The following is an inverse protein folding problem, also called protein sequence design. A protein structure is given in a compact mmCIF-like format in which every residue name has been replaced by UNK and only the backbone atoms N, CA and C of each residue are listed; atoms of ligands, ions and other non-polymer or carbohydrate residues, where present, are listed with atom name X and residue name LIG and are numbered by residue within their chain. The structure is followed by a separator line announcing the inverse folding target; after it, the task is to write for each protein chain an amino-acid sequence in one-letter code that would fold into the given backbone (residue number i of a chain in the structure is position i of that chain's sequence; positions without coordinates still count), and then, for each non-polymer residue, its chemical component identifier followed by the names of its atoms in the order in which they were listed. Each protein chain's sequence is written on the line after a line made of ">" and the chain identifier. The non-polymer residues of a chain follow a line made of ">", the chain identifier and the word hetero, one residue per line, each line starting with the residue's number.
data_IF_337730062457
#
_entry.id   IF_337730062457
#
_cell.length_a   1.000
_cell.length_b   1.000
_cell.length_c   1.000
_cell.angle_alpha   90.00
_cell.angle_beta   90.00
_cell.angle_gamma   90.00
#
_symmetry.space_group_name_H-M   'P 1'
#
loop_
_entity.id
_entity.type
_entity.pdbx_description
1 polymer ?
#
# COMPACT_ATOMS: atom_id res chain seq x y z
N UNK A 1 26.43 33.30 -44.43
CA UNK A 1 26.09 32.86 -42.97
C UNK A 1 24.58 32.29 -43.36
N UNK A 2 25.01 30.66 -43.19
CA UNK A 2 23.51 30.12 -43.23
C UNK A 2 22.74 30.56 -43.06
N UNK A 3 21.11 30.47 -42.89
CA UNK A 3 20.15 30.50 -41.97
C UNK A 3 20.41 28.90 -40.57
N UNK A 4 19.76 29.71 -39.34
CA UNK A 4 19.78 28.48 -38.72
C UNK A 4 18.62 27.50 -38.99
N UNK A 5 19.26 26.35 -38.58
CA UNK A 5 18.34 25.14 -39.04
C UNK A 5 17.00 25.12 -39.08
N UNK A 6 16.28 25.43 -37.96
CA UNK A 6 15.47 25.82 -37.20
C UNK A 6 14.13 26.96 -38.48
N UNK A 7 14.93 27.30 -39.31
CA UNK A 7 13.91 28.71 -40.21
C UNK A 7 14.14 28.17 -41.37
N UNK A 8 14.82 26.87 -41.88
CA UNK A 8 14.40 26.27 -43.27
C UNK A 8 12.88 25.49 -43.16
N UNK A 9 12.72 25.60 -44.26
CA UNK A 9 10.92 24.92 -44.68
C UNK A 9 11.27 23.58 -44.49
N UNK A 10 10.60 23.14 -43.64
CA UNK A 10 10.00 21.95 -42.84
C UNK A 10 9.29 21.05 -44.25
N UNK A 11 9.82 19.76 -44.61
CA UNK A 11 8.88 18.84 -45.72
C UNK A 11 8.08 18.33 -45.07
N UNK A 12 6.82 18.66 -45.94
CA UNK A 12 5.55 18.07 -45.31
C UNK A 12 5.30 16.42 -46.25
N UNK A 13 5.42 15.62 -45.90
CA UNK A 13 5.53 14.07 -46.28
C UNK A 13 6.00 13.28 -46.78
N UNK A 14 6.23 12.35 -47.36
CA UNK A 14 7.28 12.08 -48.45
C UNK A 14 7.74 12.38 -49.56
N UNK A 15 8.41 13.56 -49.35
CA UNK A 15 9.05 13.79 -51.40
C UNK A 15 8.41 15.48 -51.50
N UNK A 16 7.65 16.49 -50.80
CA UNK A 16 7.45 17.65 -51.48
C UNK A 16 7.92 18.39 -50.51
N UNK A 17 9.25 19.41 -50.95
CA UNK A 17 9.21 20.47 -49.96
C UNK A 17 8.55 21.50 -49.67
N UNK A 18 7.88 22.34 -48.89
CA UNK A 18 7.00 23.07 -48.94
C UNK A 18 7.28 24.73 -49.43
N UNK A 19 6.91 24.67 -50.62
CA UNK A 19 7.59 25.93 -51.61
C UNK A 19 6.95 26.96 -50.76
N UNK A 20 8.12 27.89 -50.35
CA UNK A 20 7.67 29.56 -50.24
C UNK A 20 7.46 29.74 -51.57
N UNK A 21 7.11 30.03 -52.02
CA UNK A 21 6.92 30.89 -53.21
C UNK A 21 6.32 32.34 -52.93
N UNK A 22 6.65 32.89 -52.31
CA UNK A 22 6.99 34.31 -52.22
C UNK A 22 6.94 35.63 -53.52
N UNK A 23 5.76 35.35 -54.30
CA UNK A 23 5.89 36.58 -55.29
C UNK A 23 5.37 37.97 -54.23
N UNK A 24 6.01 39.07 -54.86
CA UNK A 24 5.81 40.52 -54.70
C UNK A 24 4.24 40.89 -54.60
N UNK A 25 3.60 40.93 -53.26
CA UNK A 25 2.46 41.50 -53.45
C UNK A 25 1.18 40.35 -53.55
N UNK A 26 1.85 38.96 -52.50
CA UNK A 26 0.58 38.09 -51.92
C UNK A 26 1.16 37.24 -51.04
N UNK A 27 2.19 37.60 -50.18
CA UNK A 27 3.05 36.82 -49.09
C UNK A 27 2.49 36.56 -47.94
N UNK A 28 1.22 37.15 -47.79
CA UNK A 28 0.60 36.82 -46.60
C UNK A 28 -0.38 35.52 -46.45
N UNK A 29 -0.99 35.29 -47.78
CA UNK A 29 -1.56 33.71 -47.61
C UNK A 29 -0.46 32.92 -47.29
N UNK A 30 0.95 32.89 -48.02
CA UNK A 30 1.75 31.25 -47.85
C UNK A 30 2.16 31.30 -46.33
N UNK A 31 2.25 32.55 -45.84
CA UNK A 31 2.65 33.18 -44.17
C UNK A 31 1.33 32.14 -43.32
N UNK A 32 0.84 32.65 -43.70
CA UNK A 32 -0.36 32.06 -43.18
C UNK A 32 -0.55 30.80 -43.17
N UNK A 33 -0.49 29.67 -43.78
CA UNK A 33 -0.02 28.53 -44.49
C UNK A 33 1.05 28.32 -44.10
N UNK A 34 2.32 28.39 -43.79
CA UNK A 34 3.50 28.37 -42.86
C UNK A 34 3.20 28.55 -41.54
N UNK A 35 2.54 29.29 -41.08
CA UNK A 35 2.39 29.13 -39.75
C UNK A 35 1.74 27.55 -39.06
N UNK A 36 0.07 27.91 -39.66
CA UNK A 36 -0.67 26.05 -39.50
C UNK A 36 0.59 24.90 -40.20
N UNK A 37 1.47 25.41 -40.58
CA UNK A 37 2.77 24.12 -41.04
C UNK A 37 3.35 23.76 -39.99
N UNK A 38 4.11 24.82 -39.56
CA UNK A 38 5.09 24.73 -38.15
C UNK A 38 4.44 23.74 -37.05
N UNK A 39 3.26 24.77 -36.39
CA UNK A 39 2.24 23.92 -35.76
C UNK A 39 2.06 22.40 -35.94
N UNK A 40 1.76 21.99 -37.02
CA UNK A 40 1.47 20.32 -37.87
C UNK A 40 3.02 19.78 -37.26
N UNK A 41 3.70 20.70 -37.76
CA UNK A 41 5.58 20.02 -37.44
C UNK A 41 5.87 19.50 -35.50
N UNK A 42 4.68 20.34 -34.92
CA UNK A 42 5.14 20.19 -33.49
C UNK A 42 5.50 21.26 -32.53
N UNK A 43 5.92 22.56 -33.48
CA UNK A 43 5.99 24.18 -33.02
C UNK A 43 4.48 24.28 -32.04
N UNK A 44 5.25 25.23 -30.74
CA UNK A 44 3.86 25.51 -30.28
C UNK A 44 3.28 27.30 -31.27
N UNK A 45 2.16 27.70 -31.01
CA UNK A 45 1.32 28.68 -31.54
C UNK A 45 2.23 30.03 -31.36
N UNK A 46 3.19 29.99 -30.28
CA UNK A 46 3.51 31.29 -29.95
C UNK A 46 5.39 30.94 -30.93
N UNK A 47 5.81 29.87 -30.50
CA UNK A 47 7.21 29.43 -31.67
C UNK A 47 6.63 29.43 -33.00
N UNK A 48 5.69 29.27 -33.71
CA UNK A 48 5.49 29.63 -34.91
C UNK A 48 5.70 30.64 -35.29
N UNK A 49 4.21 31.63 -34.22
CA UNK A 49 4.35 32.60 -34.63
C UNK A 49 6.00 33.61 -34.35
N UNK A 50 6.57 33.41 -33.80
CA UNK A 50 8.10 33.72 -33.29
C UNK A 50 8.63 33.70 -34.89
N UNK A 51 8.96 32.05 -34.91
CA UNK A 51 9.75 31.79 -36.37
C UNK A 51 9.22 32.51 -37.71
N UNK A 52 7.92 32.86 -37.45
CA UNK A 52 7.27 33.92 -38.89
C UNK A 52 7.73 35.33 -38.85
N UNK A 53 7.88 35.82 -37.22
CA UNK A 53 8.10 37.36 -37.51
C UNK A 53 9.82 37.06 -38.03
N UNK A 54 10.45 36.76 -37.48
CA UNK A 54 11.68 36.24 -37.47
C UNK A 54 12.17 35.87 -39.12
N UNK A 55 11.36 34.87 -40.16
CA UNK A 55 10.91 35.34 -41.53
C UNK A 55 10.87 36.14 -42.43
N UNK A 56 9.89 36.75 -41.64
CA UNK A 56 9.49 37.78 -42.36
C UNK A 56 10.42 39.36 -42.16
N UNK A 57 11.43 39.26 -40.87
CA UNK A 57 12.39 40.26 -40.55
C UNK A 57 13.90 39.91 -41.33
N UNK A 58 13.95 38.85 -41.73
CA UNK A 58 15.42 38.80 -41.75
C UNK A 58 15.35 37.57 -43.26
N UNK A 59 14.73 37.23 -44.26
CA UNK A 59 14.38 36.21 -45.36
C UNK A 59 14.04 37.12 -46.35
N UNK A 60 13.42 38.14 -46.01
CA UNK A 60 12.91 38.90 -47.28
C UNK A 60 13.34 40.06 -47.18
N UNK A 61 13.89 40.65 -48.68
CA UNK A 61 14.45 41.82 -49.17
C UNK A 61 13.23 43.02 -48.56
N UNK A 62 11.88 43.18 -48.94
CA UNK A 62 11.33 44.07 -48.96
C UNK A 62 10.31 43.24 -47.54
N UNK A 63 10.47 43.49 -46.68
CA UNK A 63 9.10 42.60 -45.46
C UNK A 63 8.40 43.38 -45.58
N UNK A 64 7.14 42.43 -45.07
CA UNK A 64 6.03 43.11 -44.77
C UNK A 64 5.85 43.97 -43.35
N UNK A 65 5.06 45.41 -43.94
CA UNK A 65 5.24 46.17 -42.71
C UNK A 65 4.58 45.20 -41.53
N UNK A 66 5.20 45.45 -40.40
CA UNK A 66 4.60 44.63 -38.88
C UNK A 66 3.31 44.97 -38.81
N UNK A 67 2.29 45.97 -39.11
CA UNK A 67 1.11 46.22 -38.84
C UNK A 67 0.23 45.16 -40.11
N UNK A 68 0.34 44.97 -41.03
CA UNK A 68 -0.18 44.09 -41.87
C UNK A 68 0.20 42.72 -41.56
N UNK A 69 1.42 42.53 -41.38
CA UNK A 69 1.31 40.98 -40.88
C UNK A 69 1.04 40.61 -39.33
N UNK A 70 0.65 41.04 -38.59
CA UNK A 70 0.18 40.98 -37.38
C UNK A 70 -1.79 41.33 -38.16
N UNK A 71 -2.27 41.79 -38.63
CA UNK A 71 -3.51 41.89 -38.89
C UNK A 71 -3.57 41.01 -39.71
N UNK A 72 -3.10 40.53 -40.85
CA UNK A 72 -3.60 39.46 -41.76
C UNK A 72 -2.56 38.03 -41.81
N UNK A 73 -1.91 37.85 -40.72
CA UNK A 73 -1.29 36.15 -40.55
C UNK A 73 -1.38 36.04 -39.28
N UNK A 74 -0.33 36.92 -38.22
CA UNK A 74 -0.41 36.58 -36.80
C UNK A 74 -1.01 37.36 -36.15
N UNK A 75 -2.70 37.10 -36.25
CA UNK A 75 -3.91 37.64 -35.87
C UNK A 75 -4.74 36.64 -34.54
N UNK A 76 -5.67 36.96 -33.91
CA UNK A 76 -6.02 36.61 -32.61
C UNK A 76 -6.80 35.23 -33.43
N UNK A 77 -7.27 35.62 -34.50
CA UNK A 77 -8.13 34.22 -35.09
C UNK A 77 -6.99 33.02 -35.63
N UNK A 78 -5.59 33.30 -36.09
CA UNK A 78 -4.70 32.64 -36.36
C UNK A 78 -4.34 31.61 -34.98
N UNK A 79 -4.15 32.45 -34.34
CA UNK A 79 -3.23 32.32 -33.19
C UNK A 79 -4.21 30.84 -32.27
N UNK A 80 -5.75 31.19 -31.91
CA UNK A 80 -6.89 30.86 -31.46
C UNK A 80 -6.84 29.33 -32.50
N UNK A 81 -6.86 29.16 -34.15
CA UNK A 81 -6.63 27.88 -34.79
C UNK A 81 -5.56 27.22 -34.33
N UNK A 82 -4.43 27.47 -34.22
CA UNK A 82 -3.09 27.05 -34.26
C UNK A 82 -2.78 26.40 -32.68
N UNK A 83 -3.10 26.92 -31.61
CA UNK A 83 -3.48 26.40 -30.46
C UNK A 83 -4.90 25.57 -29.98
N UNK A 84 -5.69 25.62 -30.73
CA UNK A 84 -6.56 24.41 -31.45
C UNK A 84 -5.93 23.14 -32.31
N UNK A 85 -5.33 23.41 -32.66
CA UNK A 85 -4.58 22.49 -33.75
C UNK A 85 -3.26 21.42 -32.71
N UNK A 86 -2.74 22.51 -31.60
CA UNK A 86 -1.97 21.97 -30.72
C UNK A 86 -2.63 20.91 -29.88
N UNK A 87 -3.71 21.80 -29.13
CA UNK A 87 -4.73 20.55 -28.34
C UNK A 87 -4.92 19.32 -29.13
N UNK A 88 -5.11 19.55 -30.03
CA UNK A 88 -5.61 18.22 -31.46
C UNK A 88 -4.39 17.19 -31.46
N UNK A 89 -3.56 17.81 -31.66
CA UNK A 89 -2.32 17.19 -31.64
C UNK A 89 -1.90 16.21 -30.64
N UNK A 90 -2.14 17.19 -29.40
CA UNK A 90 -1.35 16.28 -28.17
C UNK A 90 -2.76 15.40 -27.46
N UNK A 91 -3.64 15.89 -28.18
CA UNK A 91 -4.90 14.66 -27.92
C UNK A 91 -4.43 13.54 -28.83
N UNK A 92 -3.80 13.48 -30.00
CA UNK A 92 -3.29 12.33 -30.55
C UNK A 92 -2.14 11.52 -30.15
N UNK A 93 -1.40 11.87 -28.96
CA UNK A 93 -0.56 11.15 -28.69
C UNK A 93 -0.64 10.87 -27.08
N UNK A 94 -0.12 9.03 -27.13
CA UNK A 94 -0.77 8.02 -26.51
C UNK A 94 0.90 8.53 -25.35
N UNK A 95 0.42 9.67 -24.50
CA UNK A 95 1.62 9.90 -23.54
C UNK A 95 1.10 10.07 -21.91
N UNK A 96 1.79 9.91 -21.30
CA UNK A 96 1.31 9.89 -19.46
C UNK A 96 0.82 11.64 -19.67
N UNK A 97 1.01 12.41 -19.94
CA UNK A 97 0.22 13.80 -19.85
C UNK A 97 -0.66 13.92 -20.70
N UNK A 98 -0.84 13.11 -21.74
CA UNK A 98 -2.52 13.43 -22.40
C UNK A 98 -3.36 12.40 -21.76
N UNK A 99 -2.74 11.25 -21.39
CA UNK A 99 -3.70 10.28 -20.18
C UNK A 99 -3.80 11.23 -18.97
N UNK A 100 -3.00 12.09 -18.06
CA UNK A 100 -3.59 13.26 -16.99
C UNK A 100 -4.23 13.92 -17.48
N UNK A 101 -4.25 14.45 -18.93
CA UNK A 101 -4.92 15.57 -19.48
C UNK A 101 -6.44 15.04 -19.43
N UNK A 102 -6.76 13.90 -20.28
CA UNK A 102 -8.06 13.05 -20.32
C UNK A 102 -8.73 13.01 -19.16
N UNK A 103 -8.02 12.52 -17.54
CA UNK A 103 -8.62 12.51 -16.47
C UNK A 103 -9.13 13.73 -15.87
N UNK A 104 -8.33 14.59 -16.17
CA UNK A 104 -7.98 15.65 -15.72
C UNK A 104 -9.69 16.61 -16.42
N UNK A 105 -9.94 16.25 -17.64
CA UNK A 105 -10.33 16.83 -19.04
C UNK A 105 -12.07 16.29 -18.12
N UNK A 106 -12.34 14.67 -17.72
CA UNK A 106 -13.25 14.09 -17.24
C UNK A 106 -13.48 14.48 -15.82
N UNK A 107 -12.98 15.55 -15.00
CA UNK A 107 -13.02 15.52 -13.82
C UNK A 107 -12.49 13.80 -12.97
N UNK A 108 -12.44 12.68 -13.21
CA UNK A 108 -11.26 11.84 -13.15
C UNK A 108 -10.00 11.83 -12.01
N UNK A 109 -9.90 10.63 -10.79
CA UNK A 109 -9.12 10.66 -10.08
C UNK A 109 -8.79 8.93 -9.98
N UNK A 110 -7.45 9.08 -10.20
CA UNK A 110 -6.74 7.51 -10.26
C UNK A 110 -5.97 7.77 -8.89
N UNK A 111 -5.81 6.83 -7.68
CA UNK A 111 -4.78 6.72 -6.90
C UNK A 111 -4.81 5.34 -6.81
N UNK A 112 -3.82 5.08 -5.83
CA UNK A 112 -2.94 3.96 -5.19
C UNK A 112 -3.43 3.69 -3.42
N UNK A 113 -4.23 2.59 -3.19
CA UNK A 113 -4.23 2.40 -2.12
C UNK A 113 -3.33 1.53 -1.44
N UNK A 114 -2.38 2.07 -0.71
CA UNK A 114 -0.81 1.14 -0.33
C UNK A 114 -2.18 0.23 0.95
N UNK A 115 -2.61 0.13 1.65
CA UNK A 115 -3.60 -0.64 2.33
C UNK A 115 -3.49 -1.48 2.17
N UNK A 116 -4.89 -1.63 0.90
CA UNK A 116 -5.80 -2.19 0.50
C UNK A 116 -5.33 -2.82 -0.91
N UNK A 117 -4.04 -2.89 -0.70
CA UNK A 117 -2.92 -3.17 -2.58
C UNK A 117 -4.06 -2.71 -4.26
N UNK A 118 -4.77 -1.93 -3.56
CA UNK A 118 -5.84 -1.90 -5.13
C UNK A 118 -5.73 -0.14 -5.99
N UNK A 119 -6.00 -0.19 -6.70
CA UNK A 119 -6.25 1.02 -7.75
C UNK A 119 -7.79 1.44 -7.10
N UNK A 120 -7.83 2.94 -6.89
CA UNK A 120 -8.99 3.60 -7.35
C UNK A 120 -9.11 4.64 -7.72
N UNK A 121 -10.83 4.52 -8.22
CA UNK A 121 -11.12 5.60 -9.33
C UNK A 121 -12.23 6.38 -8.60
N UNK A 122 -12.00 7.27 -8.72
CA UNK A 122 -12.60 8.68 -8.23
C UNK A 122 -13.59 9.30 -9.49
N UNK A 123 -14.94 9.86 -8.96
CA UNK A 123 -15.36 10.62 -9.60
C UNK A 123 -15.61 10.02 -11.10
N UNK A 124 -15.44 8.44 -11.57
CA UNK A 124 -16.25 7.90 -12.80
C UNK A 124 -17.35 8.91 -13.06
N UNK A 125 -17.01 9.11 -14.92
CA UNK A 125 -18.16 9.68 -15.74
C UNK A 125 -19.18 8.70 -15.75
N UNK A 126 -20.77 9.40 -15.56
CA UNK A 126 -21.69 8.65 -15.73
C UNK A 126 -21.95 8.62 -17.32
N UNK A 127 -21.08 7.61 -17.98
CA UNK A 127 -20.85 7.54 -19.52
C UNK A 127 -21.04 6.17 -19.65
N UNK A 128 -21.49 5.66 -20.59
CA UNK A 128 -21.75 3.94 -21.22
C UNK A 128 -20.68 3.24 -21.23
N UNK A 129 -19.47 3.64 -21.28
CA UNK A 129 -18.53 2.95 -21.10
C UNK A 129 -17.76 2.28 -20.06
N UNK A 130 -18.66 3.33 -18.99
CA UNK A 130 -18.33 3.14 -17.43
C UNK A 130 -19.84 2.56 -16.46
N UNK A 131 -20.72 2.00 -17.37
CA UNK A 131 -22.04 1.55 -16.60
C UNK A 131 -21.43 -0.09 -16.35
N UNK A 132 -22.34 -0.26 -15.46
CA UNK A 132 -22.27 -2.10 -15.16
C UNK A 132 -21.01 -2.82 -14.62
N UNK A 133 -19.81 -1.81 -14.53
CA UNK A 133 -18.74 -2.35 -13.72
C UNK A 133 -19.05 -2.82 -12.58
N UNK A 134 -18.65 -3.92 -12.36
CA UNK A 134 -18.40 -4.71 -10.94
C UNK A 134 -17.55 -5.20 -10.23
N UNK A 135 -16.83 -5.62 -11.46
CA UNK A 135 -15.41 -5.86 -10.68
C UNK A 135 -13.95 -4.65 -11.44
N UNK A 136 -14.53 -3.93 -10.21
CA UNK A 136 -13.43 -2.96 -11.11
C UNK A 136 -12.20 -2.73 -11.31
N UNK A 137 -11.42 -3.64 -10.55
CA UNK A 137 -10.03 -3.87 -11.06
C UNK A 137 -9.92 -4.44 -12.35
N UNK A 138 -10.61 -5.46 -12.82
CA UNK A 138 -10.64 -6.20 -14.16
C UNK A 138 -10.92 -5.28 -14.96
N UNK A 139 -11.74 -4.71 -14.79
CA UNK A 139 -13.12 -4.29 -16.17
C UNK A 139 -12.95 -2.50 -16.03
N UNK A 140 -12.47 -1.61 -15.07
CA UNK A 140 -12.11 -0.51 -14.99
C UNK A 140 -11.35 -0.27 -16.30
N UNK A 141 -9.56 -1.26 -16.54
CA UNK A 141 -8.76 -0.64 -17.34
C UNK A 141 -9.09 -0.96 -18.73
N UNK A 142 -10.44 -1.82 -19.01
CA UNK A 142 -11.47 -1.86 -20.16
C UNK A 142 -11.99 -0.52 -20.73
N UNK A 143 -12.60 0.12 -20.06
CA UNK A 143 -13.53 1.13 -20.00
C UNK A 143 -12.73 2.30 -20.41
N UNK A 144 -11.60 2.35 -19.74
CA UNK A 144 -11.23 3.67 -19.39
C UNK A 144 -10.16 3.48 -20.95
N UNK A 145 -9.45 2.40 -21.42
CA UNK A 145 -9.75 2.17 -22.69
C UNK A 145 -10.07 2.77 -23.85
N UNK A 146 -11.35 2.53 -23.78
CA UNK A 146 -12.44 2.89 -24.48
C UNK A 146 -12.57 4.13 -24.67
N UNK A 147 -13.11 5.00 -23.50
CA UNK A 147 -13.27 6.23 -23.05
C UNK A 147 -11.73 7.01 -23.62
N UNK A 148 -10.51 6.43 -23.23
CA UNK A 148 -9.28 7.51 -24.20
C UNK A 148 -9.11 7.18 -25.30
N UNK A 149 -9.52 6.02 -26.02
CA UNK A 149 -9.59 5.72 -27.68
C UNK A 149 -10.61 7.29 -28.24
N UNK A 150 -12.16 7.13 -27.43
CA UNK A 150 -12.82 8.37 -28.21
C UNK A 150 -12.54 9.54 -27.65
N UNK A 151 -11.63 10.28 -26.33
CA UNK A 151 -10.64 10.98 -25.99
C UNK A 151 -9.90 11.54 -27.58
N UNK A 152 -8.77 10.98 -27.73
CA UNK A 152 -7.76 11.21 -28.01
C UNK A 152 -8.18 10.49 -29.59
N UNK A 153 -8.88 9.78 -30.21
CA UNK A 153 -9.24 9.48 -31.38
C UNK A 153 -8.51 8.42 -32.25
N UNK A 154 -7.51 7.85 -31.41
CA UNK A 154 -6.54 6.86 -31.66
C UNK A 154 -6.77 5.25 -31.60
N UNK A 155 -7.65 5.06 -32.62
CA UNK A 155 -7.83 3.21 -32.62
C UNK A 155 -6.78 2.28 -32.16
N UNK A 156 -5.73 2.71 -31.87
CA UNK A 156 -4.46 1.74 -31.57
C UNK A 156 -4.00 1.49 -30.15
N UNK A 157 -4.62 2.17 -29.24
CA UNK A 157 -4.75 2.38 -27.86
C UNK A 157 -4.91 0.98 -27.60
N UNK A 158 -3.81 0.00 -26.94
CA UNK A 158 -3.94 -1.19 -26.50
C UNK A 158 -4.53 -1.48 -24.64
N UNK A 159 -5.20 -2.56 -24.08
CA UNK A 159 -5.19 -2.23 -23.18
C UNK A 159 -4.15 -2.41 -22.02
N UNK A 160 -3.13 -2.72 -22.28
CA UNK A 160 -1.94 -3.13 -21.94
C UNK A 160 -1.54 -1.42 -21.72
N UNK A 161 -1.11 -0.70 -22.27
CA UNK A 161 -0.94 0.58 -22.58
C UNK A 161 -1.88 1.92 -21.43
N UNK A 162 -2.68 1.57 -21.58
CA UNK A 162 -3.89 2.09 -20.89
C UNK A 162 -3.49 1.19 -19.23
N UNK A 163 -3.17 -0.26 -19.11
CA UNK A 163 -2.67 0.12 -17.63
C UNK A 163 -1.76 0.13 -17.23
N UNK A 164 -0.59 0.41 -17.85
CA UNK A 164 0.57 1.12 -17.61
C UNK A 164 0.33 2.62 -17.21
N UNK A 165 -0.55 3.08 -18.26
CA UNK A 165 -0.69 4.76 -17.69
C UNK A 165 -1.24 4.80 -16.31
N UNK A 166 -2.42 3.75 -16.22
CA UNK A 166 -3.56 3.49 -14.90
C UNK A 166 -2.15 3.45 -13.48
N UNK A 167 -1.85 2.58 -13.80
CA UNK A 167 -0.45 2.25 -12.85
C UNK A 167 0.15 3.17 -13.03
N UNK A 168 1.25 4.11 -13.57
CA UNK A 168 1.85 5.53 -13.36
C UNK A 168 1.10 6.42 -12.80
N UNK A 169 0.09 6.67 -13.09
CA UNK A 169 -1.13 7.61 -12.22
C UNK A 169 -1.26 7.40 -11.04
N UNK A 170 -1.66 6.00 -10.56
CA UNK A 170 -1.98 5.83 -9.51
C UNK A 170 -0.58 5.65 -8.60
N UNK A 171 0.38 5.30 -8.85
CA UNK A 171 1.67 5.78 -8.22
C UNK A 171 2.00 6.93 -7.72
N UNK A 172 1.82 8.03 -8.48
CA UNK A 172 2.05 9.15 -8.40
C UNK A 172 1.18 9.72 -7.25
N UNK A 173 0.36 9.23 -7.14
CA UNK A 173 -1.30 9.43 -6.28
C UNK A 173 -1.32 8.53 -4.95
N UNK A 174 0.06 8.04 -4.62
CA UNK A 174 -0.06 6.73 -3.95
C UNK A 174 -0.48 7.13 -2.41
N UNK A 175 -1.34 6.80 -1.40
CA UNK A 175 -1.55 7.01 -0.13
C UNK A 175 -1.72 5.60 0.55
N UNK A 176 -2.06 5.89 2.12
CA UNK A 176 -2.12 5.12 3.00
C UNK A 176 -3.51 5.86 3.71
N UNK A 177 -4.78 4.97 3.78
CA UNK A 177 -5.45 6.12 4.94
C UNK A 177 -5.14 5.91 6.21
N UNK A 178 -4.68 4.64 6.76
CA UNK A 178 -4.74 4.77 8.21
C UNK A 178 -3.67 5.90 8.73
N UNK A 179 -2.39 6.34 7.32
CA UNK A 179 -1.79 7.40 8.03
C UNK A 179 -2.54 8.54 8.13
N UNK A 180 -3.60 8.82 6.83
CA UNK A 180 -4.31 10.66 7.04
C UNK A 180 -4.95 10.50 8.29
N UNK A 181 -6.08 8.64 8.82
CA UNK A 181 -6.25 8.88 9.39
C UNK A 181 -5.53 9.18 10.37
N UNK A 182 -4.70 8.99 11.16
CA UNK A 182 -3.66 9.18 12.31
C UNK A 182 -3.11 10.18 12.51
N UNK A 183 -2.75 11.08 11.52
CA UNK A 183 -2.68 12.45 11.01
C UNK A 183 -3.39 13.59 11.84
N UNK A 184 -4.72 13.08 11.25
CA UNK A 184 -6.26 13.53 10.91
C UNK A 184 -6.39 14.25 12.59
N UNK A 185 -5.99 13.76 13.20
CA UNK A 185 -6.63 14.07 14.85
C UNK A 185 -5.80 14.34 16.04
N UNK A 186 -6.44 15.51 16.65
CA UNK A 186 -5.46 16.19 17.30
C UNK A 186 -6.29 15.61 18.70
N UNK A 187 -4.73 14.98 19.52
CA UNK A 187 -5.20 14.36 20.98
C UNK A 187 -5.96 15.30 21.70
N UNK A 188 -7.08 15.26 22.54
CA UNK A 188 -7.49 16.03 23.72
C UNK A 188 -6.74 15.66 25.42
N UNK A 189 -5.35 15.12 25.23
CA UNK A 189 -4.51 14.84 26.51
C UNK A 189 -5.04 14.31 27.35
N UNK A 190 -6.61 12.91 27.03
CA UNK A 190 -7.13 12.14 28.30
C UNK A 190 -6.43 11.01 27.87
N UNK A 191 -5.49 10.18 28.71
CA UNK A 191 -5.03 8.97 28.97
C UNK A 191 -6.63 7.85 28.46
N UNK A 192 -6.87 6.94 27.73
CA UNK A 192 -7.72 6.12 27.39
C UNK A 192 -7.14 4.83 27.93
N UNK A 193 -6.36 3.81 28.29
CA UNK A 193 -5.78 3.23 28.30
C UNK A 193 -6.35 2.28 29.77
N UNK A 194 -6.79 3.46 30.79
CA UNK A 194 -7.16 2.72 32.17
C UNK A 194 -8.57 2.13 31.69
N UNK A 195 -9.67 3.35 30.93
CA UNK A 195 -10.60 2.36 30.68
C UNK A 195 -10.85 1.32 29.51
N UNK A 196 -9.80 1.07 28.25
CA UNK A 196 -9.56 0.13 27.86
C UNK A 196 -9.44 -1.13 28.79
N UNK A 197 -8.07 -0.47 29.60
CA UNK A 197 -7.79 -2.00 30.66
C UNK A 197 -9.35 -2.36 31.63
N UNK A 198 -9.99 -1.50 31.98
CA UNK A 198 -11.39 -1.95 32.82
C UNK A 198 -12.57 -2.82 31.91
N UNK A 199 -12.83 -2.44 30.83
CA UNK A 199 -13.66 -3.11 29.49
C UNK A 199 -12.91 -4.55 29.07
N UNK A 200 -11.83 -4.99 29.14
CA UNK A 200 -11.07 -5.72 29.04
C UNK A 200 -10.62 -6.90 30.57
N UNK A 201 -11.17 -6.51 31.68
CA UNK A 201 -10.93 -6.98 32.95
C UNK A 201 -9.37 -7.53 33.31
N UNK A 202 -8.69 -7.04 32.49
CA UNK A 202 -7.38 -7.09 32.69
C UNK A 202 -6.65 -6.25 34.04
N UNK A 203 -6.14 -6.57 34.93
CA UNK A 203 -6.03 -5.84 36.06
C UNK A 203 -4.09 -5.87 36.51
N UNK A 204 -3.22 -6.87 35.91
CA UNK A 204 -1.69 -7.00 35.61
C UNK A 204 -1.27 -6.05 35.11
N UNK A 205 -0.18 -5.38 35.99
CA UNK A 205 0.96 -4.50 35.36
C UNK A 205 1.08 -4.79 33.48
N UNK A 206 1.59 -5.91 33.70
CA UNK A 206 2.53 -6.73 32.42
C UNK A 206 2.20 -6.60 31.37
N UNK A 207 0.47 -7.36 31.93
CA UNK A 207 -0.61 -7.02 30.68
C UNK A 207 -0.83 -5.71 29.48
N UNK A 208 -1.42 -4.93 30.66
CA UNK A 208 -1.57 -3.85 30.20
C UNK A 208 -0.45 -2.95 30.02
N UNK A 209 0.76 -3.46 30.21
CA UNK A 209 2.06 -3.12 29.41
C UNK A 209 1.94 -3.31 27.99
N UNK A 210 1.97 -4.91 27.64
CA UNK A 210 1.58 -5.47 26.52
C UNK A 210 0.82 -5.10 25.10
N UNK A 211 -0.31 -4.88 25.87
CA UNK A 211 -1.61 -4.34 25.30
C UNK A 211 -1.34 -2.77 25.05
N UNK A 212 -0.54 -2.24 25.95
CA UNK A 212 -0.46 -0.71 25.24
C UNK A 212 0.94 -0.66 23.93
N UNK A 213 2.02 -1.14 24.40
CA UNK A 213 2.76 -1.55 23.24
C UNK A 213 2.29 -2.36 22.29
N UNK A 214 1.60 -2.97 21.70
CA UNK A 214 1.01 -3.69 20.66
C UNK A 214 0.13 -2.27 20.36
N UNK A 215 -0.78 -1.35 20.56
CA UNK A 215 -1.66 -0.45 20.45
C UNK A 215 -0.51 0.29 20.05
N UNK A 216 0.81 0.86 20.45
CA UNK A 216 1.56 2.24 20.24
C UNK A 216 2.24 1.20 18.90
N UNK A 217 2.15 0.02 18.51
CA UNK A 217 3.39 -0.91 17.35
C UNK A 217 2.15 -0.34 16.06
N UNK A 218 1.05 -1.09 16.55
CA UNK A 218 -0.19 -0.88 15.38
C UNK A 218 -0.64 0.61 14.98
N UNK A 219 -0.02 1.72 15.89
CA UNK A 219 0.05 3.13 15.37
C UNK A 219 1.08 3.40 14.35
N UNK A 220 2.31 3.08 15.23
CA UNK A 220 3.48 2.98 14.13
C UNK A 220 3.32 2.70 12.63
N UNK A 221 3.20 1.13 12.99
CA UNK A 221 3.29 0.48 11.91
C UNK A 221 3.01 1.07 10.35
N UNK A 222 2.16 1.96 10.46
CA UNK A 222 1.36 2.99 8.93
C UNK A 222 2.97 3.41 8.45
N UNK A 223 3.52 4.51 9.37
CA UNK A 223 4.46 5.00 9.34
C UNK A 223 6.28 4.20 8.76
N UNK A 224 5.92 3.10 8.44
CA UNK A 224 7.32 2.20 8.27
C UNK A 224 7.19 2.25 6.69
N UNK A 225 9.05 2.63 6.63
CA UNK A 225 9.16 2.96 4.93
C UNK A 225 10.65 2.29 5.15
N UNK A 226 10.72 1.94 3.74
CA UNK A 226 12.29 1.19 3.04
C UNK A 226 13.20 1.85 3.67
N UNK A 227 13.02 3.11 3.72
CA UNK A 227 14.45 4.07 4.46
C UNK A 227 14.44 4.16 5.43
N UNK A 228 13.09 4.17 6.87
CA UNK A 228 13.23 4.17 7.80
C UNK A 228 12.17 2.91 8.37
N UNK A 229 12.71 1.63 8.52
CA UNK A 229 11.99 0.51 8.80
C UNK A 229 11.83 0.56 10.30
N UNK A 230 10.97 0.45 10.11
CA UNK A 230 9.95 -0.12 11.80
C UNK A 230 9.82 -1.81 11.69
N UNK A 231 10.70 -2.73 12.36
CA UNK A 231 10.27 -3.77 12.68
C UNK A 231 8.77 -3.69 13.74
N UNK A 232 8.26 -4.98 13.72
CA UNK A 232 7.41 -5.21 14.71
C UNK A 232 7.91 -5.99 15.49
N UNK A 233 7.35 -5.72 17.11
CA UNK A 233 8.22 -6.40 18.05
C UNK A 233 7.43 -7.83 18.46
N UNK A 234 6.14 -7.33 18.42
CA UNK A 234 5.37 -9.07 18.84
C UNK A 234 3.83 -9.33 18.39
N UNK A 235 3.24 -9.98 18.99
CA UNK A 235 1.73 -10.54 18.34
C UNK A 235 1.01 -10.42 19.15
N UNK A 236 -0.11 -9.61 19.81
CA UNK A 236 -1.34 -9.71 20.67
C UNK A 236 -1.98 -10.78 20.30
N UNK A 237 -1.87 -11.79 21.34
CA UNK A 237 -2.48 -12.76 21.43
C UNK A 237 -3.62 -12.32 22.55
N UNK A 238 -5.03 -12.64 22.54
CA UNK A 238 -6.38 -12.75 23.49
C UNK A 238 -6.35 -14.18 23.88
N UNK A 239 -6.44 -14.74 24.64
CA UNK A 239 -6.44 -15.73 25.29
C UNK A 239 -8.55 -15.84 26.28
N UNK A 240 -8.85 -16.55 26.22
CA UNK A 240 -10.10 -16.88 27.03
C UNK A 240 -11.25 -17.58 26.23
N UNK A 241 -12.22 -17.68 26.74
CA UNK A 241 -13.35 -18.50 26.96
C UNK A 241 -14.26 -18.06 25.65
N UNK A 242 -14.43 -19.31 24.46
CA UNK A 242 -15.50 -18.10 23.11
C UNK A 242 -16.38 -17.57 23.82
N UNK A 243 -16.67 -16.83 22.61
CA UNK A 243 -17.73 -15.96 22.70
C UNK A 243 -17.97 -14.66 23.06
N UNK A 244 -17.01 -14.47 24.02
CA UNK A 244 -16.69 -13.22 24.98
C UNK A 244 -16.12 -11.87 24.41
N UNK A 245 -15.95 -12.07 22.99
CA UNK A 245 -15.98 -10.80 21.89
C UNK A 245 -14.58 -10.79 21.58
N UNK A 246 -13.65 -11.31 21.50
CA UNK A 246 -11.87 -11.13 21.43
C UNK A 246 -12.08 -10.58 20.06
N UNK A 247 -12.37 -11.61 19.00
CA UNK A 247 -12.00 -10.38 17.72
C UNK A 247 -13.13 -9.47 17.11
N UNK A 248 -14.08 -9.19 17.86
CA UNK A 248 -15.31 -8.09 17.78
C UNK A 248 -14.78 -7.15 18.52
N UNK A 249 -13.41 -7.53 19.38
CA UNK A 249 -12.73 -6.65 20.22
C UNK A 249 -12.15 -5.60 18.52
N UNK A 250 -11.27 -6.28 17.79
CA UNK A 250 -9.78 -5.99 17.40
C UNK A 250 -10.48 -5.74 16.23
N UNK A 251 -11.75 -5.83 15.22
CA UNK A 251 -12.27 -5.08 14.61
C UNK A 251 -13.05 -4.34 14.78
N UNK A 252 -13.71 -4.07 16.18
CA UNK A 252 -13.77 -2.41 16.61
C UNK A 252 -12.55 -1.49 16.54
N UNK A 253 -11.60 -1.83 16.70
CA UNK A 253 -10.44 -1.18 17.28
C UNK A 253 -9.75 -0.68 16.09
N UNK A 254 -10.32 -1.52 15.15
CA UNK A 254 -9.49 -0.77 13.56
C UNK A 254 -10.24 0.75 12.97
N UNK A 255 -11.59 0.86 13.67
CA UNK A 255 -11.67 2.12 13.22
C UNK A 255 -12.90 1.77 12.21
N UNK A 256 -12.37 1.52 11.04
CA UNK A 256 -12.86 0.96 9.64
C UNK A 256 -12.89 -0.51 9.05
N UNK A 257 -14.36 -1.28 9.18
CA UNK A 257 -14.40 -2.72 8.86
C UNK A 257 -13.34 -2.93 7.42
N UNK A 258 -12.75 -2.10 6.36
CA UNK A 258 -12.25 -2.16 5.48
C UNK A 258 -10.52 -2.24 5.83
N UNK A 259 -10.69 -2.01 6.86
CA UNK A 259 -8.93 -2.03 7.74
C UNK A 259 -8.96 -2.92 9.13
N UNK A 260 -9.64 -4.21 8.76
CA UNK A 260 -9.45 -4.99 9.19
C UNK A 260 -9.78 -6.79 8.46
N UNK A 261 -8.71 -7.62 9.11
CA UNK A 261 -9.14 -9.17 8.41
C UNK A 261 -8.79 -9.80 9.26
N UNK A 262 -9.62 -10.62 9.36
CA UNK A 262 -9.66 -12.23 10.04
C UNK A 262 -9.53 -13.37 9.60
N UNK A 263 -8.52 -13.77 9.66
CA UNK A 263 -8.46 -15.19 8.66
C UNK A 263 -8.54 -16.60 9.48
N UNK A 264 -9.78 -17.19 9.05
CA UNK A 264 -10.41 -18.46 9.27
C UNK A 264 -9.35 -19.51 8.96
N UNK A 265 -8.77 -19.07 8.20
CA UNK A 265 -7.57 -20.77 8.04
C UNK A 265 -7.02 -20.62 8.65
N UNK A 266 -5.53 -21.49 8.80
CA UNK A 266 -4.19 -21.27 9.60
C UNK A 266 -3.46 -20.50 8.56
N UNK A 267 -2.78 -19.87 8.99
CA UNK A 267 -1.63 -18.88 7.97
C UNK A 267 -0.42 -19.39 7.25
N UNK A 268 -0.46 -19.69 5.80
CA UNK A 268 0.54 -20.06 5.97
C UNK A 268 1.49 -19.30 5.03
N UNK A 269 2.66 -19.17 4.69
CA UNK A 269 3.72 -18.14 4.42
C UNK A 269 4.30 -18.74 2.78
N UNK A 270 3.61 -20.08 2.54
CA UNK A 270 3.60 -20.54 1.33
C UNK A 270 2.36 -20.05 0.48
N UNK A 271 1.72 -19.66 1.17
CA UNK A 271 0.08 -19.48 -0.02
C UNK A 271 -0.05 -18.13 -0.30
N UNK A 272 0.27 -17.52 -1.28
CA UNK A 272 0.32 -16.45 -1.67
C UNK A 272 -0.97 -15.33 -1.68
N UNK A 273 -1.79 -16.24 -1.51
CA UNK A 273 -2.95 -15.53 -1.70
C UNK A 273 -3.41 -15.18 -0.13
N UNK A 274 -3.11 -15.87 0.96
CA UNK A 274 -3.48 -15.84 2.46
C UNK A 274 -2.23 -14.55 3.18
N UNK A 275 -0.96 -14.48 2.46
CA UNK A 275 -0.19 -13.73 2.42
C UNK A 275 -0.87 -12.41 1.53
N UNK A 276 -1.41 -11.55 0.93
CA UNK A 276 -1.67 -10.73 0.33
C UNK A 276 -3.08 -10.84 1.00
N UNK A 277 -3.59 -11.50 1.48
CA UNK A 277 -5.06 -11.38 2.57
C UNK A 277 -4.45 -10.84 3.67
N UNK A 278 -3.19 -11.63 4.54
CA UNK A 278 -3.06 -11.03 5.92
C UNK A 278 -2.58 -9.43 5.79
N UNK A 279 -2.00 -9.16 4.26
CA UNK A 279 -1.11 -7.82 4.36
C UNK A 279 -1.92 -6.89 3.63
N UNK A 280 -3.11 -6.89 3.46
CA UNK A 280 -4.24 -6.28 3.05
C UNK A 280 -5.30 -5.62 3.86
N UNK A 281 -4.48 -5.04 4.74
CA UNK A 281 -5.17 -4.68 6.20
C UNK A 281 -4.22 -4.32 7.10
N UNK A 282 -4.84 -3.12 7.79
CA UNK A 282 -4.11 -2.62 9.09
C UNK A 282 -4.02 -3.13 10.32
N UNK A 283 -5.08 -4.21 10.63
CA UNK A 283 -4.98 -5.18 11.97
C UNK A 283 -5.85 -6.37 11.06
N UNK A 284 -4.73 -7.52 11.32
CA UNK A 284 -4.98 -8.76 11.25
C UNK A 284 -5.17 -9.71 11.72
N UNK A 285 -6.13 -10.50 11.96
CA UNK A 285 -6.26 -11.14 12.97
C UNK A 285 -6.20 -12.54 12.41
N UNK A 286 -5.17 -13.42 13.44
CA UNK A 286 -5.39 -15.30 13.15
C UNK A 286 -5.99 -15.92 14.40
N UNK A 287 -7.30 -15.84 13.71
CA UNK A 287 -8.15 -16.64 14.16
C UNK A 287 -7.55 -18.12 14.71
N UNK A 288 -8.18 -18.53 15.97
CA UNK A 288 -7.69 -19.86 16.70
C UNK A 288 -6.10 -20.35 15.79
N UNK A 289 -5.73 -20.05 16.74
CA UNK A 289 -4.14 -19.08 16.26
C UNK A 289 -3.40 -20.46 16.38
N UNK A 290 -3.71 -21.21 17.37
CA UNK A 290 -3.21 -22.37 18.13
C UNK A 290 -3.29 -23.74 16.62
N UNK A 291 -3.95 -23.30 15.64
CA UNK A 291 -4.18 -24.03 14.16
C UNK A 291 -2.82 -23.78 13.44
N UNK A 292 -2.45 -22.73 13.59
CA UNK A 292 -1.21 -21.81 13.16
C UNK A 292 0.12 -22.27 13.03
N UNK A 293 -0.02 -23.04 14.65
CA UNK A 293 0.98 -23.15 15.31
C UNK A 293 1.94 -24.96 14.47
N UNK A 294 0.45 -25.56 13.99
CA UNK A 294 0.77 -26.56 13.68
C UNK A 294 1.74 -26.53 12.27
N UNK A 295 2.22 -25.51 11.40
CA UNK A 295 2.63 -25.60 10.53
C UNK A 295 4.21 -25.07 10.62
N UNK A 296 5.22 -25.72 10.26
CA UNK A 296 6.58 -25.31 9.98
C UNK A 296 6.90 -23.94 11.01
N UNK A 297 7.45 -23.77 12.16
CA UNK A 297 7.38 -22.68 13.23
C UNK A 297 8.24 -21.78 12.59
N UNK A 298 9.50 -21.92 11.90
CA UNK A 298 10.75 -20.98 12.00
C UNK A 298 9.84 -19.86 10.75
N UNK A 299 9.25 -20.27 9.81
CA UNK A 299 8.94 -19.88 8.58
C UNK A 299 7.83 -18.68 9.09
N UNK A 300 7.18 -18.72 10.23
CA UNK A 300 5.89 -18.20 10.91
C UNK A 300 6.79 -16.88 11.75
N UNK A 301 7.71 -17.41 12.65
CA UNK A 301 8.41 -16.60 13.24
C UNK A 301 8.66 -15.15 12.53
N UNK A 302 9.74 -16.03 11.56
CA UNK A 302 10.71 -15.04 10.61
C UNK A 302 9.15 -14.01 9.83
N UNK A 303 7.83 -14.75 9.57
CA UNK A 303 6.84 -13.87 8.91
C UNK A 303 6.14 -12.65 10.07
N UNK A 304 6.02 -13.11 11.45
CA UNK A 304 5.23 -12.50 12.42
C UNK A 304 6.13 -11.14 12.78
N UNK A 305 7.92 -11.30 12.50
CA UNK A 305 7.94 -9.97 12.78
C UNK A 305 9.24 -9.49 11.74
N UNK A 306 8.61 -9.74 10.61
CA UNK A 306 9.22 -9.17 9.56
C UNK A 306 9.30 -7.73 9.28
N UNK A 307 9.80 -6.81 8.42
CA UNK A 307 9.94 -5.22 8.37
C UNK A 307 9.51 -4.59 7.21
N UNK A 308 9.17 -5.97 6.21
CA UNK A 308 9.17 -5.82 4.83
C UNK A 308 7.98 -6.94 4.10
N UNK A 309 7.68 -6.75 3.30
CA UNK A 309 6.93 -7.92 2.56
C UNK A 309 7.50 -7.45 1.06
N UNK A 310 6.95 -9.07 0.61
CA UNK A 310 7.26 -8.88 -1.31
C UNK A 310 5.68 -9.57 -1.83
N UNK A 311 5.40 -8.19 -2.44
CA UNK A 311 3.85 -8.40 -2.32
C UNK A 311 4.01 -7.67 -4.29
N UNK A 312 3.01 -8.36 -5.01
CA UNK A 312 2.22 -7.93 -6.08
C UNK A 312 1.17 -6.63 -6.52
N UNK A 313 1.88 -5.52 -6.38
CA UNK A 313 0.48 -4.70 -6.91
C UNK A 313 -0.42 -5.05 -8.15
N UNK A 314 -1.64 -4.77 -8.09
CA UNK A 314 -2.64 -4.93 -9.37
C UNK A 314 -1.69 -4.39 -10.91
N UNK A 315 -2.19 -4.88 -11.34
CA UNK A 315 -1.92 -4.85 -12.75
C UNK A 315 -0.01 -5.16 -13.27
N UNK A 316 0.61 -5.49 -11.75
CA UNK A 316 2.03 -5.18 -11.84
C UNK A 316 2.54 -7.36 -12.72
N UNK A 317 3.38 -7.01 -13.45
CA UNK A 317 4.47 -8.16 -13.43
C UNK A 317 4.89 -9.07 -12.37
N UNK A 318 5.56 -7.90 -12.14
CA UNK A 318 6.84 -8.77 -10.84
C UNK A 318 6.54 -8.06 -9.54
N UNK A 319 6.29 -8.79 -8.50
CA UNK A 319 6.32 -8.74 -7.18
C UNK A 319 7.45 -7.28 -6.88
N UNK A 320 7.10 -6.59 -5.51
CA UNK A 320 7.72 -5.76 -4.97
C UNK A 320 7.99 -5.81 -3.95
N UNK A 321 9.02 -5.37 -3.01
CA UNK A 321 8.94 -5.21 -1.89
C UNK A 321 8.67 -3.49 -0.96
N UNK A 322 8.23 -3.96 -0.37
CA UNK A 322 7.17 -3.08 0.47
C UNK A 322 7.34 -3.10 2.40
N UNK A 323 7.58 -1.74 3.04
CA UNK A 323 7.39 -1.87 4.13
C UNK A 323 6.20 -2.71 4.64
N UNK A 324 6.29 -3.43 5.95
CA UNK A 324 5.07 -3.68 6.76
C UNK A 324 4.65 -2.48 7.06
N UNK A 325 3.42 -2.51 7.11
CA UNK A 325 2.22 -1.35 7.39
C UNK A 325 1.12 -2.13 8.39
N UNK A 326 1.08 -3.65 7.99
CA UNK A 326 0.04 -4.24 8.96
C UNK A 326 0.29 -4.68 10.56
N UNK A 327 -0.36 -4.67 10.97
CA UNK A 327 -0.09 -5.06 12.61
C UNK A 327 -1.06 -6.48 13.08
N UNK A 328 -0.05 -7.44 13.35
CA UNK A 328 -1.04 -9.10 13.63
C UNK A 328 -1.09 -9.10 14.98
N UNK A 329 -2.67 -9.58 15.08
CA UNK A 329 -2.95 -10.02 16.59
C UNK A 329 -3.49 -11.75 15.87
N UNK A 330 -3.57 -12.12 17.77
CA UNK A 330 -4.47 -13.82 17.52
C UNK A 330 -5.39 -13.48 18.45
N UNK A 331 -6.08 -14.65 18.44
CA UNK A 331 -7.54 -15.29 19.30
C UNK A 331 -7.02 -16.63 19.54
N UNK A 332 -7.28 -17.35 20.53
CA UNK A 332 -7.29 -18.54 21.19
C UNK A 332 -8.09 -18.56 22.06
N UNK A 333 -8.70 -19.90 22.55
CA UNK A 333 -9.49 -20.40 23.62
C UNK A 333 -9.22 -21.63 24.32
N UNK A 334 -7.83 -22.17 23.87
CA UNK A 334 -7.18 -23.12 24.79
C UNK A 334 -6.14 -22.50 25.47
N UNK A 335 -5.82 -23.41 26.62
CA UNK A 335 -4.95 -23.22 28.27
C UNK A 335 -3.49 -22.89 27.12
N UNK A 336 -3.19 -24.19 26.58
CA UNK A 336 -1.72 -24.32 26.16
C UNK A 336 -1.93 -24.14 24.91
N UNK A 337 -1.01 -23.58 23.98
CA UNK A 337 -1.35 -23.99 22.69
C UNK A 337 0.14 -23.10 21.70
N UNK A 338 1.01 -22.40 22.55
CA UNK A 338 2.35 -22.08 21.97
C UNK A 338 2.97 -23.09 22.34
N UNK A 339 4.01 -23.59 20.98
CA UNK A 339 4.82 -24.54 20.72
C UNK A 339 6.15 -24.27 20.39
N UNK A 340 6.45 -23.15 21.09
CA UNK A 340 7.89 -22.56 20.81
C UNK A 340 8.63 -22.61 22.34
N UNK A 341 9.67 -23.40 22.30
CA UNK A 341 10.92 -23.31 23.26
C UNK A 341 12.16 -22.17 22.98
N UNK A 342 12.21 -22.05 21.47
CA UNK A 342 12.82 -20.90 21.19
C UNK A 342 11.91 -19.42 20.43
N UNK A 343 11.64 -18.47 20.72
CA UNK A 343 10.79 -17.24 20.67
C UNK A 343 9.95 -16.75 21.14
N UNK A 344 9.62 -17.25 21.94
CA UNK A 344 8.62 -16.92 23.26
C UNK A 344 8.12 -15.57 22.82
N UNK A 345 8.90 -14.73 23.16
CA UNK A 345 9.44 -13.06 23.50
C UNK A 345 7.91 -12.38 21.81
N UNK A 346 7.95 -13.00 20.79
CA UNK A 346 6.88 -12.20 20.02
C UNK A 346 5.36 -12.77 20.44
N UNK A 347 5.27 -13.47 21.19
CA UNK A 347 3.92 -13.97 21.50
C UNK A 347 2.98 -13.42 22.50
N UNK A 348 2.05 -12.39 22.89
CA UNK A 348 1.89 -11.74 23.65
C UNK A 348 0.61 -11.96 24.41
N UNK A 349 0.85 -13.30 24.86
CA UNK A 349 -0.56 -13.59 25.58
C UNK A 349 -0.82 -13.06 26.78
N UNK A 350 -2.59 -12.55 26.25
CA UNK A 350 -2.87 -12.07 27.57
C UNK A 350 -4.15 -12.48 28.17
N UNK A 351 -4.55 -13.08 29.29
CA UNK A 351 -5.67 -13.51 29.16
C UNK A 351 -6.83 -12.53 29.82
N UNK A 352 -8.03 -13.00 29.31
CA UNK A 352 -9.34 -12.36 29.19
C UNK A 352 -10.26 -13.14 29.74
N UNK A 353 -10.64 -12.41 30.98
CA UNK A 353 -11.15 -12.97 31.71
C UNK A 353 -12.69 -13.41 32.12
N UNK A 354 -13.39 -12.49 31.14
CA UNK A 354 -14.85 -12.49 30.35
C UNK A 354 -15.20 -11.64 29.68
N UNK A 355 -16.62 -11.30 29.04
CA UNK A 355 -17.08 -10.66 28.12
C UNK A 355 -16.51 -9.28 28.36
N UNK A 356 -15.94 -8.97 27.07
CA UNK A 356 -15.47 -7.52 26.79
C UNK A 356 -17.06 -6.77 26.63
N UNK A 357 -17.34 -5.40 26.97
CA UNK A 357 -18.23 -4.71 26.63
C UNK A 357 -17.39 -3.43 26.04
N UNK A 358 -17.54 -3.97 24.60
CA UNK A 358 -17.18 -2.71 23.73
C UNK A 358 -17.84 -1.34 23.51
N UNK A 359 -19.01 -1.21 23.88
CA UNK A 359 -19.96 -0.48 23.52
C UNK A 359 -19.92 0.71 24.64
N UNK A 360 -19.41 1.00 25.52
CA UNK A 360 -19.17 1.77 26.20
C UNK A 360 -17.85 2.31 25.94
N UNK A 361 -16.91 2.02 25.20
CA UNK A 361 -15.35 2.27 24.86
C UNK A 361 -15.31 2.78 23.35
N UNK A 362 -16.23 1.86 22.68
CA UNK A 362 -15.85 1.78 21.27
C UNK A 362 -16.68 2.96 20.23
N UNK A 363 -16.66 4.65 20.89
CA UNK A 363 -17.72 5.18 20.23
C UNK A 363 -16.83 6.24 19.51
N UNK A 364 -17.10 6.65 18.20
CA UNK A 364 -16.01 7.15 17.35
C UNK A 364 -15.60 8.33 18.03
N UNK A 365 -15.59 8.96 18.85
CA UNK A 365 -14.85 10.24 19.02
C UNK A 365 -14.05 9.70 20.11
N UNK A 366 -14.40 8.66 21.29
CA UNK A 366 -13.23 7.91 21.90
C UNK A 366 -12.30 7.26 21.53
N UNK A 367 -12.69 6.64 20.36
CA UNK A 367 -11.87 5.42 19.47
C UNK A 367 -10.71 6.49 18.48
N UNK A 368 -11.09 7.50 18.13
CA UNK A 368 -10.24 8.61 17.39
C UNK A 368 -9.45 8.99 18.36
N UNK A 369 -9.51 10.03 19.19
CA UNK A 369 -8.70 10.09 20.32
C UNK A 369 -8.08 8.86 21.06
N UNK A 370 -8.08 7.93 21.47
CA UNK A 370 -7.33 6.72 22.12
C UNK A 370 -6.56 6.57 20.68
N UNK A 371 -6.73 6.23 19.27
CA UNK A 371 -5.15 6.82 18.13
C UNK A 371 -5.02 7.80 17.97
N UNK A 372 -5.32 8.79 18.48
CA UNK A 372 -3.89 9.75 18.46
C UNK A 372 -3.61 10.35 19.86
N UNK A 373 -3.50 9.23 20.95
CA UNK A 373 -3.00 9.03 21.86
C UNK A 373 -1.21 8.26 21.43
N UNK A 374 -2.04 6.85 20.50
CA UNK A 374 -1.10 5.82 20.62
C UNK A 374 -0.26 6.73 19.47
N UNK A 375 -0.64 7.59 18.34
CA UNK A 375 -0.08 8.23 17.25
C UNK A 375 1.37 8.83 17.93
N UNK A 376 0.49 9.99 19.18
CA UNK A 376 1.71 10.61 19.78
C UNK A 376 2.28 10.25 20.78
N UNK A 377 2.17 9.42 21.07
CA UNK A 377 3.40 8.71 22.15
C UNK A 377 4.80 7.68 21.13
N UNK A 378 3.94 7.58 20.13
CA UNK A 378 5.31 7.26 19.09
C UNK A 378 6.02 8.44 18.48
N UNK A 379 5.04 9.63 18.11
CA UNK A 379 6.06 10.96 18.15
C UNK A 379 7.29 11.12 18.90
N UNK A 380 6.93 11.14 20.08
CA UNK A 380 7.78 11.68 21.54
C UNK A 380 8.72 10.54 21.69
N UNK A 381 8.42 9.11 21.56
CA UNK A 381 9.46 8.13 21.86
C UNK A 381 9.39 7.08 20.59
N UNK A 382 9.48 6.92 19.78
CA UNK A 382 9.66 6.42 18.60
C UNK A 382 9.73 4.29 18.77
N UNK A 383 10.35 4.28 19.89
CA UNK A 383 10.78 3.08 20.78
C UNK A 383 9.80 2.83 21.83
N UNK A 384 8.54 2.92 21.98
CA UNK A 384 7.20 3.06 23.27
C UNK A 384 6.64 2.02 23.05
N UNK A 385 7.15 1.34 21.95
CA UNK A 385 6.51 -0.28 21.87
C UNK A 385 7.45 -1.43 22.56
N UNK A 386 8.50 -1.32 21.67
CA UNK A 386 9.81 -1.57 22.30
C UNK A 386 9.61 -2.79 24.22
N UNK A 387 10.41 -4.10 23.81
CA UNK A 387 9.90 -4.59 25.35
C UNK A 387 11.66 -4.26 26.05
N UNK A 388 11.02 -3.88 26.94
CA UNK A 388 12.53 -3.88 27.82
C UNK A 388 13.16 -5.57 28.42
N UNK A 389 14.68 -5.59 28.55
CA UNK A 389 14.85 -7.02 28.87
C UNK A 389 14.04 -7.32 30.18
N UNK A 390 14.00 -6.99 31.16
CA UNK A 390 13.35 -7.72 32.31
C UNK A 390 11.89 -7.53 31.54
N UNK A 391 10.84 -6.79 31.06
CA UNK A 391 9.66 -7.51 30.46
C UNK A 391 10.05 -8.90 29.20
N UNK A 392 10.89 -9.15 28.59
CA UNK A 392 11.31 -10.13 27.74
C UNK A 392 11.71 -10.90 28.60
N UNK A 393 12.31 -11.41 29.52
CA UNK A 393 12.62 -11.94 30.85
C UNK A 393 11.26 -12.98 31.36
N UNK A 394 9.86 -11.85 32.02
CA UNK A 394 8.49 -12.15 32.37
C UNK A 394 8.10 -12.72 31.74
N UNK A 395 7.82 -12.03 29.89
CA UNK A 395 6.88 -12.55 28.88
C UNK A 395 7.38 -14.30 28.67
N UNK A 396 8.86 -14.10 28.46
CA UNK A 396 9.26 -16.09 28.54
C UNK A 396 8.60 -16.78 29.79
N UNK A 397 8.91 -15.91 30.82
CA UNK A 397 8.38 -17.24 32.04
C UNK A 397 7.04 -17.23 32.15
N UNK A 398 5.81 -16.67 31.44
CA UNK A 398 4.86 -16.35 31.62
C UNK A 398 4.30 -17.49 29.90
N UNK A 399 4.74 -17.25 29.71
CA UNK A 399 4.78 -18.24 28.05
C UNK A 399 4.65 -19.91 28.39
N UNK A 400 5.84 -20.02 29.49
CA UNK A 400 5.43 -21.32 30.21
C UNK A 400 4.58 -21.97 30.34
N UNK A 401 3.82 -21.06 31.00
CA UNK A 401 2.31 -21.57 31.35
C UNK A 401 1.22 -21.80 30.24
N UNK A 402 1.46 -21.45 29.28
CA UNK A 402 0.81 -21.89 27.93
C UNK A 402 0.88 -22.37 26.71
N UNK A 403 2.77 -22.90 27.21
CA UNK A 403 3.69 -23.55 26.29
C UNK A 403 2.43 -24.87 25.97
N UNK A 404 2.23 -25.70 25.12
CA UNK A 404 2.02 -27.43 25.12
C UNK A 404 3.27 -27.77 24.88
N UNK A 405 3.09 -28.86 25.96
CA UNK A 405 3.95 -29.74 25.64
C UNK A 405 4.55 -30.92 24.89
N UNK A 406 5.52 -30.99 24.59
CA UNK A 406 4.90 -32.55 23.41
C UNK A 406 4.65 -33.80 24.19
N UNK A 407 3.92 -34.14 23.34
CA UNK A 407 3.52 -35.41 24.15
C UNK A 407 5.01 -36.44 24.71
N UNK A 408 5.70 -36.82 23.91
CA UNK A 408 7.09 -37.16 24.01
C UNK A 408 7.98 -36.48 25.61
N UNK A 409 7.60 -35.19 25.44
CA UNK A 409 8.46 -34.81 26.52
C UNK A 409 7.44 -34.56 28.05
N UNK A 410 6.18 -34.53 27.97
CA UNK A 410 5.24 -34.63 28.69
C UNK A 410 5.65 -36.31 29.57
N UNK A 411 5.87 -37.34 28.66
CA UNK A 411 5.99 -38.50 28.82
C UNK A 411 7.23 -38.92 29.67
N UNK A 412 8.16 -37.89 29.34
CA UNK A 412 10.03 -38.00 29.45
C UNK A 412 9.48 -37.26 31.36
N UNK A 413 8.94 -36.15 31.64
CA UNK A 413 8.42 -35.50 32.79
C UNK A 413 7.74 -36.20 33.61
N UNK A 414 7.08 -37.36 33.36
CA UNK A 414 6.83 -38.48 34.04
C UNK A 414 7.23 -39.26 34.62
N UNK A 415 8.30 -39.59 33.99
CA UNK A 415 9.08 -40.89 33.92
C UNK A 415 10.94 -40.65 34.51
N UNK A 416 11.28 -39.17 34.38
CA UNK A 416 12.52 -38.90 34.92
C UNK A 416 12.35 -37.88 36.46
N UNK A 417 13.02 -38.02 37.30
CA UNK A 417 12.71 -37.64 38.63
C UNK A 417 14.17 -36.46 38.22
N UNK A 418 13.07 -35.33 37.82
CA UNK A 418 14.00 -33.85 37.98
C UNK A 418 14.22 -33.37 39.19
N UNK A 419 13.81 -33.82 40.56
CA UNK A 419 14.15 -33.09 41.52
C UNK A 419 15.57 -34.54 41.89
N UNK A 420 15.76 -35.23 41.30
CA UNK A 420 16.87 -36.17 42.03
C UNK A 420 18.14 -35.16 42.16
N UNK A 421 19.25 -35.37 43.14
CA UNK A 421 20.37 -34.81 43.53
C UNK A 421 21.21 -34.96 42.08
N UNK A 422 21.98 -33.86 41.82
CA UNK A 422 22.91 -34.45 40.00
C UNK A 422 23.59 -35.65 40.35
N UNK A 423 23.84 -35.75 41.72
CA UNK A 423 24.85 -36.92 41.85
C UNK A 423 24.53 -38.34 41.50
N UNK A 424 22.69 -38.29 41.18
CA UNK A 424 22.37 -39.63 40.99
C UNK A 424 21.50 -39.44 39.61
N UNK A 425 22.34 -38.63 38.47
CA UNK A 425 21.52 -37.98 37.36
C UNK A 425 22.79 -38.81 36.57
N UNK A 426 22.56 -40.23 35.36
CA UNK A 426 23.00 -41.00 34.82
C UNK A 426 23.17 -40.22 32.80
N UNK A 427 23.71 -39.56 32.78
CA UNK A 427 24.30 -38.84 31.14
C UNK A 427 24.01 -40.38 30.35
N UNK A 428 22.82 -40.13 29.54
CA UNK A 428 22.28 -40.70 28.28
C UNK A 428 22.57 -39.73 26.87
N UNK A 429 22.61 -40.31 26.32
CA UNK A 429 22.87 -39.44 24.90
C UNK A 429 21.08 -39.95 24.24
N UNK A 430 20.67 -38.82 23.99
CA UNK A 430 19.40 -39.06 23.24
C UNK A 430 19.10 -40.18 21.94
N UNK A 431 19.61 -40.60 21.38
CA UNK A 431 19.87 -41.29 20.27
C UNK A 431 19.93 -43.04 21.68
N UNK A 432 20.63 -43.22 22.59
CA UNK A 432 20.49 -44.37 23.58
C UNK A 432 19.42 -44.57 24.33
N UNK A 433 18.46 -43.11 24.62
CA UNK A 433 16.95 -43.11 25.21
C UNK A 433 15.89 -44.19 24.50
N UNK A 434 16.25 -44.23 22.85
CA UNK A 434 15.59 -45.20 22.19
C UNK A 434 15.59 -46.76 22.85
N UNK A 435 16.50 -47.18 23.27
CA UNK A 435 17.24 -48.77 23.49
C UNK A 435 16.79 -48.74 25.13
N UNK A 436 16.44 -48.14 25.52
CA UNK A 436 15.62 -48.26 26.84
C UNK A 436 14.36 -48.80 27.16
N UNK A 437 14.32 -49.26 27.79
CA UNK A 437 12.71 -50.25 27.98
C UNK A 437 11.44 -49.58 28.45
N UNK A 438 12.12 -48.76 29.35
CA UNK A 438 11.53 -47.82 29.86
C UNK A 438 10.79 -46.56 28.62
N UNK A 439 11.86 -46.10 27.79
CA UNK A 439 10.98 -45.39 26.83
C UNK A 439 11.22 -45.90 25.58
N UNK A 440 11.26 -47.05 25.45
CA UNK A 440 10.28 -47.30 23.80
C UNK A 440 9.36 -47.11 23.55
N UNK A 441 8.39 -46.63 23.93
CA UNK A 441 6.85 -46.32 23.55
C UNK A 441 7.05 -44.80 23.26
N UNK A 442 8.03 -43.98 24.14
CA UNK A 442 8.17 -42.55 23.84
C UNK A 442 8.13 -42.46 21.91
N UNK A 443 8.95 -43.15 21.35
CA UNK A 443 9.57 -43.34 20.03
C UNK A 443 8.69 -43.66 19.11
N UNK A 444 7.54 -43.72 19.51
CA UNK A 444 6.34 -44.44 18.25
C UNK A 444 5.84 -43.06 17.91
N UNK A 445 5.92 -41.49 18.18
CA UNK A 445 4.87 -40.50 17.91
C UNK A 445 6.13 -39.57 16.95
N UNK A 446 6.92 -40.10 16.75
CA UNK A 446 7.36 -39.44 15.15
C UNK A 446 7.09 -39.81 13.83
#
# INVERSE_FOLDING_TARGET
>A
DELPSFLYPLQKGKNKPFQLDFKEGDRTNPLGGYVFHLVYKGYTADQAFQIVRLMNSFVFENPIPQKTLEAEVLNDSTLKKCRDMEKAAQKKEISPETFKRFLTDNGMFIQYNELLNEVEFENVPDEPEFHGIRDVQNQMPTALQYAFRKYTGLKNISKQQTVDLISLEADKNSYNPVKNYLRGVVWDGKDRFPALFEILGVQGNFEQSLIRKWFYQSAALPFNSLENPIQPEGVLIFQGAEGIGKTRFFRRMSVNPLWFTSLDKPMSTKNKDTLIETLSAWITEIGEIDRTFTERRSDLKSFMTAEKDKIRKPYAREPITRARTTSICGTTNKGEFLNDETGSRRWWVVHIPGRIDLDSFVIPKNLSQFWAQCYLENLKNPQCFRLSKVEISELEEKNKSVTELLPAEDELRLRLDFEAPESEWEWVQPSALKNLPEFADIVRYD
#
